data_IF_908628756818
#
_entry.id   IF_908628756818
#
_cell.length_a   1.000
_cell.length_b   1.000
_cell.length_c   1.000
_cell.angle_alpha   90.00
_cell.angle_beta   90.00
_cell.angle_gamma   90.00
#
_symmetry.space_group_name_H-M   'P 1'
#
loop_
_entity.id
_entity.type
_entity.pdbx_description
1 polymer ?
#
# COMPACT_ATOMS: atom_id res chain seq x y z
N UNK A 1 11.72 6.62 -4.30
CA UNK A 1 12.87 6.14 -5.31
C UNK A 1 12.96 6.99 -7.01
N UNK A 2 14.04 7.27 -7.17
CA UNK A 2 14.51 7.51 -8.54
C UNK A 2 14.16 6.26 -9.12
N UNK A 3 13.58 6.25 -10.72
CA UNK A 3 13.49 4.79 -10.95
C UNK A 3 14.31 4.81 -12.46
N UNK A 4 14.39 3.98 -13.24
CA UNK A 4 14.32 3.37 -14.68
C UNK A 4 15.84 2.93 -14.64
N UNK A 5 16.53 3.46 -14.36
CA UNK A 5 18.09 2.58 -13.73
C UNK A 5 18.18 2.15 -12.67
N UNK A 6 18.85 1.17 -12.07
CA UNK A 6 18.88 0.78 -10.83
C UNK A 6 19.76 1.80 -9.92
N UNK A 7 19.78 1.45 -8.74
CA UNK A 7 20.63 2.63 -7.57
C UNK A 7 21.06 1.26 -6.66
N UNK A 8 22.58 1.99 -6.54
CA UNK A 8 22.65 1.68 -5.04
C UNK A 8 22.46 2.04 -4.25
N UNK A 9 22.51 1.26 -2.52
CA UNK A 9 22.18 1.84 -1.84
C UNK A 9 22.97 3.36 -1.50
N UNK A 10 24.26 3.39 -1.45
CA UNK A 10 24.87 4.45 -1.03
C UNK A 10 24.43 5.34 -2.11
N UNK A 11 23.54 5.50 -3.04
CA UNK A 11 23.21 6.41 -4.17
C UNK A 11 21.65 6.89 -3.54
N UNK A 12 20.96 5.90 -3.32
CA UNK A 12 19.98 5.99 -2.82
C UNK A 12 19.88 6.73 -1.36
N UNK A 13 20.86 6.48 -0.89
CA UNK A 13 21.06 7.27 0.43
C UNK A 13 21.45 9.03 -0.07
N UNK A 14 22.58 9.03 -0.93
CA UNK A 14 22.24 10.49 -1.07
C UNK A 14 21.23 11.25 -1.79
N UNK A 15 20.44 10.64 -2.50
CA UNK A 15 19.28 11.12 -3.20
C UNK A 15 18.54 11.35 -2.03
N UNK A 16 17.95 10.83 -0.90
CA UNK A 16 16.94 10.76 0.33
C UNK A 16 18.02 12.24 0.69
N UNK A 17 18.98 11.75 1.47
CA UNK A 17 19.72 12.98 2.22
C UNK A 17 19.55 14.54 1.56
N UNK A 18 19.81 14.52 0.21
CA UNK A 18 19.64 15.88 -0.54
C UNK A 18 17.66 16.29 -0.38
N UNK A 19 17.27 15.39 -0.30
CA UNK A 19 15.63 15.71 -0.40
C UNK A 19 15.23 16.06 1.05
N UNK A 20 15.88 15.56 2.01
CA UNK A 20 15.43 15.33 3.52
C UNK A 20 16.15 17.05 3.98
N UNK A 21 17.13 17.49 3.14
CA UNK A 21 17.83 18.66 3.45
C UNK A 21 17.14 19.85 3.15
N UNK A 22 16.23 19.77 1.79
CA UNK A 22 15.23 20.50 0.93
C UNK A 22 13.80 20.92 1.89
N UNK A 23 13.48 19.38 2.23
CA UNK A 23 12.07 19.39 2.36
C UNK A 23 11.76 19.97 3.47
N UNK A 24 10.81 21.00 4.33
CA UNK A 24 10.67 21.87 5.39
C UNK A 24 9.59 21.05 6.24
N UNK A 25 8.69 20.21 5.52
CA UNK A 25 7.69 19.75 6.47
C UNK A 25 8.05 18.25 6.43
N UNK A 26 6.78 17.40 7.06
CA UNK A 26 6.83 16.11 7.35
C UNK A 26 6.54 15.47 5.70
N UNK A 27 7.46 14.34 5.82
CA UNK A 27 7.34 13.39 4.22
C UNK A 27 7.57 11.65 4.41
N UNK A 28 7.14 11.89 3.39
CA UNK A 28 7.34 9.86 3.42
C UNK A 28 7.54 9.73 2.17
N UNK A 29 8.27 8.47 2.33
CA UNK A 29 9.03 8.01 1.12
C UNK A 29 8.09 6.37 0.65
N UNK A 30 8.06 6.36 -0.54
CA UNK A 30 7.45 5.25 -1.12
C UNK A 30 8.20 4.02 -2.02
N UNK A 31 8.42 2.99 -1.40
CA UNK A 31 8.57 1.84 -1.92
C UNK A 31 7.94 0.56 -2.41
N UNK A 32 8.52 0.49 -3.91
CA UNK A 32 7.74 -0.24 -4.75
C UNK A 32 8.55 -0.98 -5.92
N UNK A 33 9.13 -1.53 -5.64
CA UNK A 33 10.66 -2.57 -6.54
C UNK A 33 9.88 -2.57 -7.43
N UNK A 34 9.12 -3.90 -7.41
CA UNK A 34 8.23 -4.01 -9.04
C UNK A 34 8.67 -2.70 -10.04
N UNK A 35 8.33 -1.18 -9.29
CA UNK A 35 8.18 -0.66 -10.67
C UNK A 35 9.26 0.19 -10.60
N UNK A 36 9.92 0.17 -9.51
CA UNK A 36 10.76 1.70 -9.93
C UNK A 36 12.53 0.83 -9.68
N UNK A 37 12.57 -0.77 -9.59
CA UNK A 37 13.65 -1.22 -9.90
C UNK A 37 14.11 -1.19 -8.48
N UNK A 38 14.20 -0.19 -7.88
CA UNK A 38 15.37 0.05 -6.50
C UNK A 38 14.30 0.02 -5.40
N UNK A 39 15.06 -0.89 -3.98
CA UNK A 39 14.49 -1.08 -2.99
C UNK A 39 14.91 -0.43 -2.43
N UNK A 40 14.12 -0.08 -1.31
CA UNK A 40 14.26 0.95 -0.14
C UNK A 40 14.55 -0.06 1.07
N UNK A 41 15.69 -0.63 1.51
CA UNK A 41 15.94 -1.74 2.57
C UNK A 41 15.57 -1.37 4.24
N UNK A 42 15.33 -2.06 4.73
CA UNK A 42 14.84 -1.89 6.56
C UNK A 42 16.08 -1.10 6.68
N UNK A 43 17.28 -0.91 6.47
CA UNK A 43 18.45 -0.51 7.14
C UNK A 43 18.62 0.91 6.62
N UNK A 44 18.19 1.25 5.30
CA UNK A 44 18.51 2.47 4.60
C UNK A 44 17.72 3.18 5.09
N UNK A 45 16.70 3.19 5.44
CA UNK A 45 14.94 3.83 5.65
C UNK A 45 15.59 3.71 7.40
N UNK A 46 15.51 3.29 8.04
CA UNK A 46 16.31 3.32 9.17
C UNK A 46 17.46 4.34 9.69
N UNK A 47 18.36 4.47 8.81
CA UNK A 47 19.39 4.91 8.93
C UNK A 47 19.02 6.62 8.40
N UNK A 48 17.73 7.26 7.43
CA UNK A 48 17.22 8.37 7.01
C UNK A 48 16.36 8.71 8.54
N UNK A 49 15.61 7.86 8.95
CA UNK A 49 14.49 7.68 10.34
C UNK A 49 15.47 8.60 11.67
N UNK A 50 16.44 8.03 11.48
CA UNK A 50 17.16 8.82 12.41
C UNK A 50 18.08 9.58 12.52
N UNK A 51 18.29 10.59 10.86
CA UNK A 51 19.42 12.10 10.32
C UNK A 51 18.23 12.65 10.35
N UNK A 52 16.79 12.48 10.10
CA UNK A 52 15.79 13.52 9.66
C UNK A 52 14.51 13.52 10.48
N UNK A 53 14.40 14.13 11.22
CA UNK A 53 13.20 14.05 12.16
C UNK A 53 11.82 14.68 11.48
N UNK A 54 11.81 15.13 10.06
CA UNK A 54 10.66 14.98 9.29
C UNK A 54 10.47 14.18 8.22
N UNK A 55 11.34 13.39 8.77
CA UNK A 55 10.93 11.87 7.49
C UNK A 55 10.25 11.52 8.83
N UNK A 56 8.79 11.40 8.33
CA UNK A 56 7.79 10.71 9.37
C UNK A 56 7.09 9.01 8.85
N UNK A 57 7.67 8.87 7.49
CA UNK A 57 6.89 6.76 7.30
C UNK A 57 7.55 6.85 5.99
N UNK A 58 7.07 5.67 5.93
CA UNK A 58 7.18 4.74 4.27
C UNK A 58 6.04 4.25 4.01
N UNK A 59 5.66 3.85 2.83
CA UNK A 59 4.64 3.39 1.95
C UNK A 59 5.38 2.38 1.75
N UNK A 60 4.99 1.09 1.81
CA UNK A 60 5.59 -0.25 1.58
C UNK A 60 5.19 -1.15 0.93
N UNK A 61 5.25 -1.17 -0.67
CA UNK A 61 4.90 -2.33 -1.70
C UNK A 61 5.65 -3.20 -1.74
N UNK A 62 5.82 -3.85 -1.06
CA UNK A 62 6.76 -5.24 -1.21
C UNK A 62 6.10 -6.61 -1.18
N UNK A 63 5.89 -7.03 -2.29
CA UNK A 63 5.02 -8.50 -1.64
C UNK A 63 5.69 -9.85 -1.02
N UNK A 64 6.30 -9.08 -0.11
CA UNK A 64 6.62 -9.80 1.44
C UNK A 64 6.27 -9.50 2.74
N UNK A 65 5.56 -9.71 3.27
CA UNK A 65 4.97 -9.95 4.79
C UNK A 65 6.46 -9.26 5.66
N UNK A 66 7.67 -9.82 5.49
CA UNK A 66 8.71 -9.96 6.09
C UNK A 66 9.85 -9.04 5.79
N UNK A 67 9.42 -8.23 4.85
CA UNK A 67 9.96 -6.91 4.59
C UNK A 67 9.63 -5.76 5.07
N UNK A 68 7.87 -5.63 5.20
CA UNK A 68 7.44 -5.08 5.80
C UNK A 68 7.94 -5.15 6.91
N UNK A 69 7.64 -6.23 8.04
CA UNK A 69 7.84 -6.15 9.50
C UNK A 69 9.07 -6.04 10.02
N UNK A 70 10.29 -6.15 9.43
CA UNK A 70 11.49 -5.51 9.37
C UNK A 70 11.73 -3.91 8.75
N UNK A 71 10.83 -3.87 7.97
CA UNK A 71 11.16 -2.24 8.31
C UNK A 71 10.53 -2.13 9.70
N UNK A 72 9.35 -2.21 10.10
CA UNK A 72 8.88 -1.97 11.32
C UNK A 72 9.80 -1.27 12.42
N UNK A 73 10.06 -3.04 12.39
CA UNK A 73 11.02 -3.66 13.46
C UNK A 73 12.43 -2.52 13.64
N UNK A 74 13.00 -2.23 12.42
CA UNK A 74 13.82 -1.45 12.11
C UNK A 74 14.16 -0.03 12.89
N UNK A 75 13.03 0.75 12.34
CA UNK A 75 13.05 1.97 11.78
C UNK A 75 12.31 2.17 13.17
N UNK A 76 11.39 1.30 14.08
CA UNK A 76 10.89 2.06 15.52
C UNK A 76 12.20 1.68 16.41
N UNK A 77 13.02 0.62 16.13
CA UNK A 77 13.89 0.91 17.14
C UNK A 77 14.78 2.14 17.49
N UNK A 78 14.86 2.64 16.06
CA UNK A 78 15.38 4.11 16.56
C UNK A 78 14.54 5.26 16.45
N UNK A 79 13.63 5.23 16.04
CA UNK A 79 12.55 6.24 15.89
C UNK A 79 11.31 5.12 16.22
N UNK A 80 10.98 5.45 17.37
CA UNK A 80 9.10 4.98 18.07
C UNK A 80 8.21 5.21 17.17
N UNK A 81 8.32 6.66 16.75
CA UNK A 81 6.77 7.11 15.88
C UNK A 81 6.66 7.15 14.59
N UNK A 82 7.73 6.15 13.76
CA UNK A 82 8.09 6.03 12.93
C UNK A 82 6.80 5.38 12.07
N UNK A 83 6.21 6.10 11.02
CA UNK A 83 5.26 5.16 10.61
C UNK A 83 5.39 4.25 9.48
N UNK A 84 4.99 3.07 9.29
CA UNK A 84 5.13 2.32 8.20
C UNK A 84 3.82 1.88 7.51
N UNK A 85 3.40 2.15 6.49
CA UNK A 85 2.56 1.94 5.94
C UNK A 85 2.42 0.36 4.82
N UNK A 86 1.34 -0.18 5.08
CA UNK A 86 1.40 -1.59 3.98
C UNK A 86 1.15 -1.12 2.72
N UNK A 87 1.25 -1.69 1.24
CA UNK A 87 1.17 -1.04 0.19
C UNK A 87 0.29 -2.56 -0.23
N UNK A 88 0.14 -3.67 0.27
CA UNK A 88 -0.51 -4.55 0.26
C UNK A 88 -2.08 -4.97 0.87
N UNK A 89 -2.96 -4.92 0.30
CA UNK A 89 -4.25 -5.14 1.63
C UNK A 89 -4.08 -6.25 2.26
N UNK A 90 -3.83 -7.02 1.51
CA UNK A 90 -3.71 -8.35 2.63
C UNK A 90 -2.70 -8.19 3.55
N UNK A 91 -2.15 -7.33 3.58
CA UNK A 91 -0.56 -7.11 4.83
C UNK A 91 -1.38 -5.96 6.21
N UNK A 92 -2.32 -5.44 5.47
CA UNK A 92 -2.94 -4.38 6.22
C UNK A 92 -3.31 -4.88 7.78
N UNK A 93 -3.74 -5.83 8.38
CA UNK A 93 -3.60 -6.24 9.42
C UNK A 93 -2.43 -7.09 9.82
N UNK A 94 -1.94 -7.89 9.34
CA UNK A 94 -0.41 -8.05 9.91
C UNK A 94 0.64 -7.13 10.28
N UNK A 95 0.47 -5.91 9.29
CA UNK A 95 0.98 -4.40 9.66
C UNK A 95 0.77 -3.98 10.96
N UNK A 96 -0.40 -3.79 11.62
CA UNK A 96 -1.25 -3.40 12.41
C UNK A 96 -0.52 -4.12 14.04
N UNK A 97 -0.46 -6.11 13.74
CA UNK A 97 -0.21 -6.84 14.64
C UNK A 97 1.05 -6.73 15.05
N UNK A 98 2.34 -6.18 13.67
CA UNK A 98 3.46 -5.80 14.20
C UNK A 98 4.27 -4.29 14.73
N UNK A 99 3.00 -3.83 14.72
CA UNK A 99 3.13 -1.94 15.16
C UNK A 99 3.53 -0.88 14.18
N UNK A 100 2.99 -1.49 13.11
CA UNK A 100 3.04 -0.48 11.95
C UNK A 100 1.46 0.38 11.32
N UNK A 101 1.65 1.48 10.76
CA UNK A 101 0.96 2.80 11.17
C UNK A 101 -0.87 2.10 10.36
N UNK A 102 -0.63 1.29 8.89
CA UNK A 102 -1.55 1.27 8.79
C UNK A 102 -1.33 0.79 6.73
N UNK A 103 -2.47 1.38 6.56
CA UNK A 103 -2.33 0.90 4.58
C UNK A 103 -2.70 2.27 3.84
N UNK A 104 -1.88 2.22 2.29
CA UNK A 104 -2.45 2.68 1.37
C UNK A 104 -2.62 1.67 0.66
N UNK A 105 -4.59 1.80 0.28
CA UNK A 105 -4.95 0.29 0.14
C UNK A 105 -5.62 1.18 -1.35
N UNK A 106 -5.06 -0.20 -2.43
CA UNK A 106 -6.34 -0.39 -3.91
C UNK A 106 -7.66 0.02 -3.34
N UNK A 107 -8.30 -1.13 -2.84
CA UNK A 107 -9.57 -1.84 -2.43
C UNK A 107 -10.34 -0.64 -1.41
N UNK A 108 -9.38 0.47 -0.36
CA UNK A 108 -10.29 1.52 -0.03
C UNK A 108 -11.03 2.26 -0.66
N UNK A 109 -10.90 2.56 -2.59
CA UNK A 109 -11.31 3.16 -3.17
C UNK A 109 -12.99 2.17 -3.04
N UNK A 110 -13.00 0.85 -2.95
CA UNK A 110 -14.19 0.46 -3.64
C UNK A 110 -15.21 0.16 -2.07
N UNK A 111 -14.24 -0.28 -0.94
CA UNK A 111 -14.71 -1.06 0.73
C UNK A 111 -14.16 -0.59 1.59
N UNK A 112 -14.17 0.92 1.60
CA UNK A 112 -13.73 1.67 2.78
C UNK A 112 -13.98 0.82 4.01
N UNK A 113 -15.12 0.67 4.06
CA UNK A 113 -15.66 0.03 5.59
C UNK A 113 -14.99 -0.97 5.89
N UNK A 114 -14.40 -1.92 5.36
CA UNK A 114 -13.49 -3.13 5.88
C UNK A 114 -12.30 -2.58 6.15
N UNK A 115 -11.75 -1.55 6.02
CA UNK A 115 -10.67 -1.31 6.61
C UNK A 115 -11.02 -0.20 7.96
N UNK A 116 -11.66 0.36 7.83
CA UNK A 116 -12.34 0.57 9.34
C UNK A 116 -13.13 -0.11 10.22
N UNK A 117 -13.75 -1.27 9.47
CA UNK A 117 -13.77 -2.20 10.65
C UNK A 117 -12.59 -2.82 11.32
N UNK A 118 -11.61 -2.94 10.26
CA UNK A 118 -10.72 -4.00 10.89
C UNK A 118 -9.96 -3.23 11.32
N UNK A 119 -9.41 -1.30 11.81
CA UNK A 119 -9.12 -0.50 12.47
C UNK A 119 -9.98 -1.12 13.72
N UNK A 120 -11.07 -0.61 14.23
CA UNK A 120 -11.88 -0.51 14.98
C UNK A 120 -11.40 -1.98 15.95
N UNK A 121 -11.88 -3.15 14.59
CA UNK A 121 -11.56 -4.58 15.74
C UNK A 121 -10.44 -4.44 16.09
N UNK A 122 -9.29 -3.92 15.71
CA UNK A 122 -7.89 -3.73 16.26
C UNK A 122 -7.59 -3.69 17.57
N UNK A 123 -8.57 -2.04 17.61
CA UNK A 123 -8.71 -1.04 18.82
C UNK A 123 -9.24 -1.92 20.17
N UNK A 124 -10.41 -2.62 20.00
CA UNK A 124 -10.73 -3.25 20.44
C UNK A 124 -10.54 -4.75 20.95
N UNK A 125 -9.41 -5.40 20.40
CA UNK A 125 -9.13 -6.78 20.31
C UNK A 125 -9.45 -7.83 19.71
N UNK A 126 -10.88 -7.48 19.16
CA UNK A 126 -11.52 -7.95 18.97
C UNK A 126 -11.07 -9.21 17.30
N UNK A 127 -10.19 -10.56 17.89
CA UNK A 127 -9.25 -11.26 16.89
C UNK A 127 -10.52 -11.91 16.41
N UNK A 128 -11.95 -11.90 16.74
CA UNK A 128 -13.24 -13.00 15.77
C UNK A 128 -13.40 -11.90 14.09
N UNK A 129 -13.85 -10.20 14.62
CA UNK A 129 -13.91 -9.80 13.42
C UNK A 129 -12.72 -9.55 12.68
N UNK A 130 -11.24 -9.43 13.18
CA UNK A 130 -10.23 -9.14 12.44
C UNK A 130 -10.00 -10.22 11.49
N UNK A 131 -10.26 -11.38 11.98
CA UNK A 131 -10.03 -12.91 11.19
C UNK A 131 -11.31 -12.88 9.73
N UNK A 132 -12.26 -12.00 10.36
CA UNK A 132 -13.86 -12.12 9.17
C UNK A 132 -13.18 -11.27 8.23
N UNK A 133 -12.62 -9.76 8.80
CA UNK A 133 -12.47 -8.80 7.52
C UNK A 133 -11.03 -8.95 6.50
N UNK A 134 -10.14 -10.16 7.34
CA UNK A 134 -9.16 -10.62 6.96
C UNK A 134 -8.99 -11.44 5.39
N UNK A 135 -10.12 -12.35 5.79
CA UNK A 135 -10.86 -13.38 4.73
C UNK A 135 -11.49 -12.43 3.76
N UNK A 136 -12.60 -11.35 4.06
CA UNK A 136 -13.30 -10.82 2.90
C UNK A 136 -12.11 -9.99 2.46
N UNK A 137 -10.95 -9.29 2.89
CA UNK A 137 -9.75 -8.58 2.19
C UNK A 137 -9.10 -9.70 0.80
N UNK A 138 -8.83 -10.55 1.73
CA UNK A 138 -8.35 -11.50 0.86
C UNK A 138 -9.26 -12.15 -0.70
N UNK A 139 -10.26 -11.94 -0.30
CA UNK A 139 -10.77 -12.41 -1.24
C UNK A 139 -11.19 -11.39 -2.09
N UNK A 140 -11.35 -10.09 -2.32
CA UNK A 140 -11.56 -8.81 -2.40
C UNK A 140 -10.08 -8.62 -3.75
N UNK A 141 -9.32 -8.75 -2.66
CA UNK A 141 -7.86 -8.84 -3.41
C UNK A 141 -7.40 -10.03 -4.94
N UNK A 142 -8.50 -10.64 -5.22
CA UNK A 142 -8.40 -11.08 -6.24
C UNK A 142 -8.91 -10.25 -7.79
N UNK A 143 -9.24 -9.01 -7.54
CA UNK A 143 -9.86 -7.82 -7.94
C UNK A 143 -8.12 -7.43 -8.90
N UNK A 144 -7.00 -7.69 -8.43
CA UNK A 144 -6.13 -7.05 -9.17
C UNK A 144 -5.37 -8.41 -10.12
N UNK A 145 -6.14 -9.40 -10.01
CA UNK A 145 -5.63 -10.10 -11.30
C UNK A 145 -6.60 -10.68 -12.60
N UNK A 146 -7.86 -9.06 -12.34
CA UNK A 146 -8.60 -9.17 -13.25
C UNK A 146 -8.19 -8.12 -14.26
N UNK A 147 -8.33 -8.69 -15.52
CA UNK A 147 -7.72 -7.32 -16.47
C UNK A 147 -6.25 -6.89 -16.71
N UNK A 148 -5.81 -6.13 -17.33
CA UNK A 148 -4.22 -6.20 -17.73
C UNK A 148 -3.95 -4.86 -16.90
N UNK A 149 -4.75 -3.80 -16.84
CA UNK A 149 -4.44 -3.04 -15.59
C UNK A 149 -5.53 -2.88 -14.63
N UNK A 150 -4.83 -3.20 -13.23
CA UNK A 150 -5.86 -2.78 -12.30
C UNK A 150 -5.85 -1.12 -11.99
N UNK A 151 -5.36 -0.22 -12.39
CA UNK A 151 -6.16 1.05 -11.88
C UNK A 151 -7.64 1.21 -13.02
N UNK A 152 -7.64 0.25 -14.21
CA UNK A 152 -8.76 0.05 -15.25
C UNK A 152 -9.51 0.18 -14.65
N UNK A 153 -9.26 -1.22 -14.16
CA UNK A 153 -10.21 -2.56 -12.94
C UNK A 153 -10.65 -1.90 -11.84
N UNK A 154 -10.10 -1.37 -10.96
CA UNK A 154 -10.49 -0.07 -9.76
C UNK A 154 -11.52 0.68 -10.29
N UNK A 155 -11.29 1.52 -10.78
CA UNK A 155 -11.78 2.28 -11.61
C UNK A 155 -13.33 2.60 -12.14
N UNK A 156 -13.31 1.09 -12.66
CA UNK A 156 -14.74 0.56 -13.05
C UNK A 156 -15.60 0.28 -11.99
N UNK A 157 -15.24 -0.38 -11.18
CA UNK A 157 -15.99 -1.24 -10.01
C UNK A 157 -16.24 0.17 -9.18
N UNK A 158 -15.72 1.04 -9.38
CA UNK A 158 -15.78 2.57 -7.97
C UNK A 158 -16.71 3.50 -9.28
N UNK A 159 -16.45 3.27 -10.70
CA UNK A 159 -17.64 3.58 -11.47
C UNK A 159 -18.75 3.23 -11.13
N UNK A 160 -19.11 1.83 -11.32
CA UNK A 160 -20.13 1.02 -11.35
C UNK A 160 -21.15 1.20 -9.74
N UNK A 161 -20.13 1.15 -8.75
CA UNK A 161 -20.74 1.48 -7.30
C UNK A 161 -20.93 2.75 -7.44
N UNK A 162 -20.16 3.44 -7.48
CA UNK A 162 -20.81 5.14 -6.87
C UNK A 162 -21.40 5.70 -8.01
N UNK A 163 -21.84 5.37 -9.24
CA UNK A 163 -22.46 6.25 -10.42
C UNK A 163 -21.07 7.12 -11.13
N UNK A 164 -20.48 7.31 -11.15
CA UNK A 164 -19.30 7.45 -12.22
C UNK A 164 -19.51 7.30 -13.47
N UNK A 165 -19.14 8.37 -14.39
CA UNK A 165 -19.58 8.09 -16.13
C UNK A 165 -18.15 7.90 -16.20
N UNK A 166 -16.60 7.72 -16.05
CA UNK A 166 -15.90 7.82 -16.56
C UNK A 166 -15.34 6.58 -15.64
N UNK A 167 -13.90 5.71 -16.48
CA UNK A 167 -13.91 4.54 -16.31
C UNK A 167 -12.26 4.29 -17.06
N UNK A 168 -11.97 4.80 -17.48
CA UNK A 168 -10.51 5.14 -18.21
C UNK A 168 -9.08 5.22 -17.47
N UNK A 169 -8.20 4.47 -17.56
CA UNK A 169 -7.30 4.84 -16.80
C UNK A 169 -6.19 6.08 -17.65
N UNK A 170 -5.74 6.30 -17.28
CA UNK A 170 -4.32 7.64 -18.26
C UNK A 170 -3.28 6.81 -18.78
N UNK A 171 -3.15 5.37 -18.19
CA UNK A 171 -2.12 4.19 -19.29
C UNK A 171 -3.20 3.41 -20.14
N UNK A 172 -2.47 3.00 -20.81
CA UNK A 172 -2.96 2.49 -22.33
C UNK A 172 -3.41 1.26 -22.08
N UNK A 173 -4.14 1.21 -21.14
CA UNK A 173 -5.25 -0.53 -20.79
C UNK A 173 -6.35 -0.01 -21.39
N UNK A 174 -6.45 -1.79 -22.20
CA UNK A 174 -7.82 -1.99 -22.65
C UNK A 174 -8.93 -1.67 -22.04
N UNK A 175 -10.07 -1.92 -22.54
CA UNK A 175 -11.61 -1.96 -21.57
C UNK A 175 -11.81 -3.33 -21.55
N UNK A 176 -12.51 -3.53 -20.29
CA UNK A 176 -12.57 -4.82 -19.63
C UNK A 176 -13.77 -5.84 -20.58
N UNK A 177 -13.16 -6.83 -21.03
CA UNK A 177 -14.15 -7.84 -21.58
C UNK A 177 -15.83 -7.64 -20.66
N UNK A 178 -16.29 -8.45 -21.26
CA UNK A 178 -17.87 -9.02 -20.58
C UNK A 178 -17.51 -9.81 -19.53
N UNK A 179 -16.49 -10.62 -20.22
CA UNK A 179 -16.76 -11.88 -18.72
C UNK A 179 -15.72 -11.25 -17.46
N UNK A 180 -14.40 -10.54 -17.83
CA UNK A 180 -14.11 -9.82 -16.58
C UNK A 180 -15.19 -8.64 -16.31
N UNK A 181 -16.03 -7.84 -16.89
CA UNK A 181 -16.94 -7.40 -15.88
C UNK A 181 -18.11 -8.65 -14.93
N UNK A 182 -18.47 -9.45 -15.56
CA UNK A 182 -19.02 -9.96 -14.71
C UNK A 182 -18.50 -10.87 -13.61
N UNK A 183 -17.22 -11.05 -13.71
CA UNK A 183 -16.51 -11.21 -12.81
C UNK A 183 -16.07 -10.64 -11.28
N UNK A 184 -15.86 -9.15 -12.07
CA UNK A 184 -16.18 -7.83 -11.31
C UNK A 184 -17.43 -7.54 -10.27
N UNK A 185 -18.79 -7.73 -11.22
CA UNK A 185 -20.14 -8.02 -10.58
C UNK A 185 -20.35 -9.09 -9.55
N UNK A 186 -19.89 -10.69 -9.71
CA UNK A 186 -20.06 -11.53 -8.74
C UNK A 186 -18.87 -11.02 -7.71
N UNK A 187 -17.85 -10.62 -7.77
CA UNK A 187 -17.01 -10.37 -6.45
C UNK A 187 -17.71 -9.38 -5.47
N UNK A 188 -17.63 -7.97 -5.90
CA UNK A 188 -18.49 -7.13 -5.62
C UNK A 188 -19.70 -6.71 -5.09
N UNK A 189 -20.66 -7.80 -5.79
CA UNK A 189 -22.36 -7.67 -5.62
C UNK A 189 -22.64 -6.64 -6.30
N UNK A 190 -22.22 -6.56 -7.52
CA UNK A 190 -22.65 -4.97 -8.54
C UNK A 190 -23.45 -5.31 -9.26
N UNK A 191 -25.19 -5.39 -9.42
CA UNK A 191 -26.22 -6.00 -10.55
C UNK A 191 -27.20 -5.05 -10.19
#
# INVERSE_FOLDING_TARGET
PPYYYGQTTQQLLAYYRELGRQIQGPWFAYNFPARTGCDLTPELIATLAAEFPQFAGIKDTVDCQSHTRNMILATQAVRPDFTVLSGYDEYYIPNLLTGGGGIISGLNNIVPELFVRAREAFVRGDLVTLCEVQRDISRYSAIYAIGDDFVTTIKTVVARKFGYSQTRSRNAGGELTAAQLSQLDALFGIG
#
